data_IF_794879386615
#
_entry.id   IF_794879386615
#
_cell.length_a   1.000
_cell.length_b   1.000
_cell.length_c   1.000
_cell.angle_alpha   90.00
_cell.angle_beta   90.00
_cell.angle_gamma   90.00
#
_symmetry.space_group_name_H-M   'P 1'
#
loop_
_entity.id
_entity.type
_entity.pdbx_description
1 polymer ?
#
# COMPACT_ATOMS: atom_id res chain seq x y z
N UNK A 1 -9.99 -1.41 -10.63
CA UNK A 1 -8.98 -1.73 -10.56
C UNK A 1 -8.00 -0.73 -9.69
N UNK A 2 -7.83 0.70 -9.59
CA UNK A 2 -6.91 1.15 -9.33
C UNK A 2 -6.76 1.50 -7.52
N UNK A 3 -9.06 2.07 -7.28
CA UNK A 3 -8.60 1.68 -5.72
C UNK A 3 -8.77 0.51 -5.62
N UNK A 4 -8.98 -0.55 -5.41
CA UNK A 4 -8.08 -1.64 -4.86
C UNK A 4 -6.85 -2.11 -4.83
N UNK A 5 -5.81 -1.15 -6.15
CA UNK A 5 -4.43 -1.80 -5.79
C UNK A 5 -3.90 -0.67 -4.93
N UNK A 6 -4.54 0.60 -4.74
CA UNK A 6 -4.47 1.77 -3.55
C UNK A 6 -4.80 0.74 -1.88
N UNK A 7 -5.63 0.26 -2.20
CA UNK A 7 -6.24 -0.45 -0.78
C UNK A 7 -5.20 -1.45 -0.28
N UNK A 8 -4.73 -2.04 -1.29
CA UNK A 8 -3.82 -3.42 -1.04
C UNK A 8 -2.13 -2.34 -0.31
N UNK A 9 -2.25 -1.47 -1.69
CA UNK A 9 -0.59 -1.00 -0.85
C UNK A 9 -0.83 -0.56 0.87
N UNK A 10 -2.34 0.49 1.35
CA UNK A 10 -2.57 0.77 2.22
C UNK A 10 -2.83 -0.20 3.28
N UNK A 11 -3.20 -1.05 2.82
CA UNK A 11 -3.21 -2.53 3.97
C UNK A 11 -1.87 -2.95 4.53
N UNK A 12 -0.22 -2.76 3.21
CA UNK A 12 0.77 -2.87 4.08
C UNK A 12 1.57 -2.43 4.48
N UNK A 13 0.87 -0.81 3.86
CA UNK A 13 2.13 0.41 4.56
C UNK A 13 1.50 1.34 5.56
N UNK A 14 0.19 0.72 6.33
CA UNK A 14 -0.40 1.58 7.47
C UNK A 14 -0.31 1.70 8.58
N UNK A 15 0.59 2.42 8.79
CA UNK A 15 0.84 2.72 9.99
C UNK A 15 2.34 1.54 11.01
N UNK A 16 3.22 1.09 9.60
CA UNK A 16 3.82 0.01 10.35
C UNK A 16 4.44 0.40 11.62
N UNK A 17 4.50 -0.44 12.55
CA UNK A 17 5.03 -0.56 14.12
C UNK A 17 6.53 -1.55 13.90
N UNK A 18 6.32 -2.72 13.52
CA UNK A 18 7.67 -3.76 13.49
C UNK A 18 7.59 -4.85 12.54
N UNK A 19 8.54 -4.77 11.83
CA UNK A 19 9.07 -6.31 10.88
C UNK A 19 9.51 -7.38 12.19
N UNK A 20 8.99 -8.03 12.11
CA UNK A 20 9.34 -9.57 13.13
C UNK A 20 9.45 -11.01 12.49
N UNK A 21 9.33 -11.50 13.22
CA UNK A 21 9.36 -13.05 12.54
C UNK A 21 8.09 -13.87 12.53
N UNK A 22 6.98 -12.98 12.71
CA UNK A 22 6.11 -13.26 12.64
C UNK A 22 5.55 -12.75 11.55
N UNK A 23 5.67 -11.76 11.08
CA UNK A 23 5.49 -11.24 10.33
C UNK A 23 5.53 -9.18 10.10
N UNK A 24 4.68 -8.68 9.56
CA UNK A 24 4.46 -6.93 9.36
C UNK A 24 3.53 -6.65 10.30
N UNK A 25 3.73 -5.57 11.56
CA UNK A 25 3.02 -5.28 12.33
C UNK A 25 2.75 -3.74 12.09
N UNK A 26 1.33 -3.72 11.64
CA UNK A 26 0.90 -2.66 11.32
C UNK A 26 -0.24 -1.74 12.32
N UNK A 27 -0.65 -0.35 12.35
CA UNK A 27 -1.66 -0.16 13.23
C UNK A 27 -3.21 0.32 12.32
N UNK A 28 -4.03 -0.33 12.67
CA UNK A 28 -5.02 0.83 11.83
C UNK A 28 -5.78 2.48 12.49
N UNK A 29 -6.28 2.68 11.85
CA UNK A 29 -6.30 4.22 12.55
C UNK A 29 -7.42 4.28 13.89
N UNK A 30 -8.12 3.29 13.90
CA UNK A 30 -8.78 2.95 15.10
C UNK A 30 -8.20 2.30 16.64
N UNK A 31 -6.52 1.93 16.21
CA UNK A 31 -6.28 1.43 17.39
C UNK A 31 -5.55 0.20 17.54
N UNK A 32 -6.24 -0.57 16.32
CA UNK A 32 -5.90 -2.21 16.76
C UNK A 32 -4.80 -2.19 15.92
N UNK A 33 -3.54 -3.23 16.68
CA UNK A 33 -2.39 -3.87 15.56
C UNK A 33 -2.64 -5.08 14.51
N UNK A 34 -2.34 -5.22 13.80
CA UNK A 34 -2.41 -6.31 12.88
C UNK A 34 -1.59 -6.84 11.89
N UNK A 35 -0.75 -8.24 12.44
CA UNK A 35 -0.16 -8.61 11.70
C UNK A 35 0.19 -9.22 10.82
N UNK A 36 0.37 -9.03 9.01
CA UNK A 36 0.53 -9.11 7.81
C UNK A 36 1.75 -10.58 7.53
N UNK A 37 0.67 -11.34 7.22
CA UNK A 37 1.49 -12.73 6.87
C UNK A 37 1.38 -12.66 5.58
N UNK A 38 2.71 -12.46 4.64
CA UNK A 38 3.22 -12.86 3.33
C UNK A 38 4.63 -13.33 3.15
N UNK A 39 4.62 -12.94 1.82
CA UNK A 39 6.57 -13.56 1.62
C UNK A 39 7.47 -12.27 2.20
N UNK A 40 8.38 -13.40 2.76
CA UNK A 40 9.39 -12.18 3.32
C UNK A 40 10.08 -10.59 2.96
N UNK A 41 10.29 -11.16 1.50
CA UNK A 41 10.44 -10.12 0.72
C UNK A 41 9.74 -8.36 0.29
N UNK A 42 8.15 -9.45 0.45
CA UNK A 42 7.45 -8.50 0.33
C UNK A 42 7.35 -7.49 1.49
N UNK A 43 7.11 -8.20 2.57
CA UNK A 43 7.28 -7.52 4.23
C UNK A 43 8.49 -6.65 4.28
N UNK A 44 9.55 -7.15 4.19
CA UNK A 44 10.95 -6.22 4.09
C UNK A 44 10.83 -5.17 3.39
N UNK A 45 10.50 -5.52 1.93
CA UNK A 45 10.14 -3.64 0.94
C UNK A 45 9.29 -2.86 1.59
N UNK A 46 8.24 -3.34 2.13
CA UNK A 46 7.25 -2.49 2.63
C UNK A 46 7.86 -1.31 4.13
N UNK A 47 8.24 -2.36 5.01
CA UNK A 47 9.05 -2.00 5.98
C UNK A 47 10.15 -0.75 5.73
N UNK A 48 11.11 -1.38 4.78
CA UNK A 48 11.87 -0.11 3.93
C UNK A 48 11.43 1.37 3.52
N UNK A 49 10.60 0.80 2.90
CA UNK A 49 9.39 2.22 2.41
C UNK A 49 8.01 2.89 3.66
N UNK A 50 8.60 2.33 4.69
CA UNK A 50 7.99 3.05 5.25
C UNK A 50 7.51 4.27 5.84
N UNK A 51 8.47 4.97 5.50
CA UNK A 51 8.17 6.38 6.19
C UNK A 51 8.30 7.04 4.46
N UNK A 52 8.06 6.62 3.77
CA UNK A 52 7.97 7.00 2.36
C UNK A 52 6.62 8.28 1.57
N UNK A 53 6.74 9.31 1.69
CA UNK A 53 5.41 9.60 0.88
C UNK A 53 4.84 8.80 0.07
N UNK A 54 3.53 9.35 -0.08
CA UNK A 54 2.43 8.65 -1.07
C UNK A 54 3.22 8.68 -2.36
N UNK A 55 3.37 9.56 -3.40
CA UNK A 55 4.13 8.64 -4.62
C UNK A 55 5.13 8.13 -4.70
N UNK A 56 6.17 8.11 -3.82
CA UNK A 56 7.24 7.71 -3.75
C UNK A 56 6.79 5.85 -3.27
N UNK A 57 6.60 5.68 -2.55
CA UNK A 57 5.70 4.77 -2.25
C UNK A 57 5.15 3.80 -3.46
N UNK A 58 4.07 4.17 -4.07
CA UNK A 58 3.33 3.96 -5.09
C UNK A 58 4.18 3.92 -6.39
N UNK A 59 4.86 4.75 -6.36
CA UNK A 59 6.14 4.50 -7.53
C UNK A 59 7.00 3.55 -7.33
N UNK A 60 7.41 2.92 -6.12
CA UNK A 60 8.32 1.93 -5.59
C UNK A 60 7.28 0.60 -5.92
N UNK A 61 6.19 0.52 -5.29
CA UNK A 61 5.40 -0.44 -5.47
C UNK A 61 5.12 -1.22 -7.02
N UNK A 62 4.93 0.30 -7.58
CA UNK A 62 4.49 0.02 -8.98
C UNK A 62 5.17 -0.69 -10.31
N UNK A 63 7.16 -0.32 -9.54
CA UNK A 63 7.85 -0.71 -10.11
C UNK A 63 8.76 -2.41 -9.88
N UNK A 64 8.12 -2.70 -9.06
CA UNK A 64 8.51 -3.94 -8.33
C UNK A 64 8.61 -4.94 -8.95
N UNK A 65 9.39 -5.03 -9.93
CA UNK A 65 8.89 -6.92 -11.47
C UNK A 65 9.31 -7.80 -10.43
N UNK A 66 9.80 -8.25 -9.47
CA UNK A 66 9.68 -9.31 -8.52
C UNK A 66 8.30 -9.54 -7.82
N UNK A 67 7.57 -8.28 -7.59
CA UNK A 67 6.02 -8.35 -7.10
C UNK A 67 5.17 -8.72 -8.18
N UNK A 68 5.18 -8.20 -9.56
CA UNK A 68 4.36 -8.10 -10.76
C UNK A 68 4.65 -8.59 -11.98
N UNK A 69 6.23 -9.21 -12.33
CA UNK A 69 6.60 -9.70 -13.25
C UNK A 69 6.56 -8.77 -14.55
N UNK A 70 6.51 -7.39 -14.39
CA UNK A 70 6.23 -6.13 -14.77
C UNK A 70 6.64 -4.71 -14.28
N UNK A 71 7.13 -3.44 -14.45
CA UNK A 71 6.67 -2.50 -14.43
C UNK A 71 5.33 -2.19 -14.78
N UNK A 72 4.48 -1.48 -13.58
CA UNK A 72 3.22 -1.14 -13.74
C UNK A 72 3.03 0.26 -14.13
N UNK A 73 4.12 1.11 -14.08
CA UNK A 73 3.86 2.10 -14.43
C UNK A 73 3.66 2.60 -15.99
N UNK A 74 4.06 1.72 -16.71
CA UNK A 74 3.84 1.94 -18.47
C UNK A 74 2.37 1.53 -18.55
N UNK A 75 1.32 1.65 -17.61
CA UNK A 75 0.37 1.65 -17.62
C UNK A 75 -0.52 3.03 -17.92
N UNK A 76 -0.25 3.61 -18.41
CA UNK A 76 -0.69 5.08 -18.62
C UNK A 76 -2.25 5.31 -17.64
N UNK A 77 -1.45 6.58 -16.72
CA UNK A 77 -2.67 6.55 -15.94
C UNK A 77 -2.78 5.96 -14.77
N UNK A 78 -1.98 5.12 -14.69
CA UNK A 78 -2.35 3.75 -13.50
C UNK A 78 -1.91 4.26 -12.41
N UNK A 79 -0.83 4.98 -12.55
CA UNK A 79 0.22 5.58 -11.13
C UNK A 79 -1.04 6.44 -10.75
N UNK A 80 -0.78 7.25 -11.43
CA UNK A 80 -1.69 8.87 -10.92
C UNK A 80 -2.77 8.45 -10.50
N UNK A 81 -3.77 7.64 -10.87
CA UNK A 81 -4.92 7.08 -10.40
C UNK A 81 -4.71 6.44 -9.07
N UNK A 82 -3.53 5.55 -8.54
CA UNK A 82 -2.94 5.05 -7.76
C UNK A 82 -2.83 6.15 -6.38
N UNK A 83 -2.14 6.85 -6.92
CA UNK A 83 -1.81 8.43 -5.96
C UNK A 83 -2.55 8.45 -5.45
N UNK A 84 -3.54 9.25 -6.70
CA UNK A 84 -4.99 9.92 -5.70
C UNK A 84 -5.68 8.58 -5.09
N UNK A 85 -6.11 7.53 -5.37
CA UNK A 85 -6.93 6.66 -4.31
C UNK A 85 -6.23 6.74 -3.16
N UNK A 86 -4.97 6.41 -3.03
CA UNK A 86 -4.21 6.21 -1.98
C UNK A 86 -4.02 7.22 -0.80
N UNK A 87 -4.24 8.72 -1.36
CA UNK A 87 -4.39 9.48 -0.49
C UNK A 87 -6.18 9.72 -0.20
N UNK A 88 -6.79 9.49 -0.68
CA UNK A 88 -8.33 9.55 -0.79
C UNK A 88 -8.61 8.33 0.48
N UNK A 89 -7.83 7.51 0.31
CA UNK A 89 -7.91 5.98 1.85
C UNK A 89 -7.04 6.77 3.08
N UNK A 90 -6.38 7.39 3.16
CA UNK A 90 -5.51 7.61 4.03
C UNK A 90 -6.06 9.23 4.66
N UNK A 91 -6.58 9.99 4.17
CA UNK A 91 -7.36 11.19 4.38
C UNK A 91 -8.83 10.53 4.98
N UNK A 92 -9.39 9.57 4.09
CA UNK A 92 -11.18 9.89 4.63
C UNK A 92 -11.36 8.52 4.95
N UNK A 93 -10.48 7.43 4.71
CA UNK A 93 -10.83 6.04 5.49
C UNK A 93 -11.21 5.11 3.75
N UNK A 94 -10.68 3.73 3.95
CA UNK A 94 -11.16 2.62 3.05
C UNK A 94 -12.37 2.56 2.60
N UNK A 95 -13.27 2.71 3.64
CA UNK A 95 -15.05 2.72 3.16
C UNK A 95 -15.73 3.56 2.92
N UNK A 96 -15.09 5.07 3.15
CA UNK A 96 -15.45 6.23 2.15
C UNK A 96 -14.83 6.07 0.92
N UNK A 97 -13.58 5.83 0.55
CA UNK A 97 -12.89 6.20 -1.08
C UNK A 97 -13.50 4.70 -1.70
N UNK A 98 -14.04 3.70 -0.90
CA UNK A 98 -14.77 2.92 -2.25
C UNK A 98 -16.30 3.28 -2.61
N UNK A 99 -16.88 4.17 -1.53
CA UNK A 99 -18.28 4.27 -2.04
C UNK A 99 -18.10 5.67 -3.27
N UNK A 100 -16.47 6.23 -3.69
CA UNK A 100 -17.03 7.07 -4.96
C UNK A 100 -16.44 5.76 -6.25
N UNK A 101 -16.12 5.01 -6.26
CA UNK A 101 -15.97 3.98 -7.17
C UNK A 101 -17.65 3.27 -7.63
N UNK A 102 -18.62 3.51 -6.87
CA UNK A 102 -20.30 3.29 -7.10
C UNK A 102 -20.81 4.03 -7.62
#
# INVERSE_FOLDING_TARGET
>A
LTMSFAAYIAFYSNNIQELNDKGLVCKRAKGNEYTISDDRYVLEFYNAHKDDDIPTLVHAVMTNEQMWGQDLTKVAGFEEATVKNLTLIREQGAMAAYKSCL
#
